data_IF_773784786090
#
_entry.id   IF_773784786090
#
_cell.length_a   1.000
_cell.length_b   1.000
_cell.length_c   1.000
_cell.angle_alpha   90.00
_cell.angle_beta   90.00
_cell.angle_gamma   90.00
#
_symmetry.space_group_name_H-M   'P 1'
#
loop_
_entity.id
_entity.type
_entity.pdbx_description
1 polymer ?
#
# COMPACT_ATOMS: atom_id res chain seq x y z
N UNK A 1 -29.66 -58.56 -27.68
CA UNK A 1 -28.44 -57.85 -27.02
C UNK A 1 -28.49 -56.44 -27.16
N UNK A 2 -28.17 -55.55 -26.06
CA UNK A 2 -28.48 -54.02 -26.70
C UNK A 2 -27.11 -53.31 -25.63
N UNK A 3 -26.11 -52.99 -26.88
CA UNK A 3 -25.37 -52.03 -26.80
C UNK A 3 -25.39 -50.69 -25.59
N UNK A 4 -24.88 -50.34 -24.96
CA UNK A 4 -25.38 -48.79 -24.10
C UNK A 4 -23.84 -48.25 -23.70
N UNK A 5 -23.48 -47.37 -24.73
CA UNK A 5 -22.77 -45.90 -24.26
C UNK A 5 -22.85 -44.98 -23.54
N UNK A 6 -22.37 -45.40 -22.21
CA UNK A 6 -22.90 -44.36 -21.81
C UNK A 6 -21.43 -42.97 -21.86
N UNK A 7 -21.95 -41.91 -22.32
CA UNK A 7 -21.25 -40.76 -22.09
C UNK A 7 -21.25 -39.97 -21.23
N UNK A 8 -19.85 -39.79 -20.05
CA UNK A 8 -19.53 -38.96 -18.83
C UNK A 8 -19.72 -37.53 -19.49
N UNK A 9 -20.09 -36.54 -19.13
CA UNK A 9 -20.32 -35.84 -19.12
C UNK A 9 -19.31 -34.76 -18.09
N UNK A 10 -18.62 -34.45 -18.35
CA UNK A 10 -17.29 -33.78 -16.90
C UNK A 10 -18.24 -32.06 -17.04
N UNK A 11 -18.75 -32.03 -16.23
CA UNK A 11 -19.44 -30.45 -15.72
C UNK A 11 -17.68 -29.66 -15.22
N UNK A 12 -17.43 -28.82 -15.71
CA UNK A 12 -16.33 -28.04 -15.28
C UNK A 12 -16.98 -26.80 -14.62
N UNK A 13 -16.84 -26.91 -13.73
CA UNK A 13 -17.53 -25.78 -12.08
C UNK A 13 -16.51 -24.72 -12.60
N UNK A 14 -16.74 -23.54 -13.05
CA UNK A 14 -15.64 -22.27 -12.90
C UNK A 14 -15.86 -21.62 -11.97
N UNK A 15 -15.18 -21.76 -10.82
CA UNK A 15 -15.29 -21.09 -9.73
C UNK A 15 -14.16 -19.51 -10.07
N UNK A 16 -15.97 -18.70 -10.12
CA UNK A 16 -15.39 -17.24 -10.23
C UNK A 16 -15.02 -16.68 -8.99
N UNK A 17 -13.34 -16.74 -8.63
CA UNK A 17 -13.36 -16.05 -7.30
C UNK A 17 -13.76 -15.17 -7.12
N UNK A 18 -14.52 -14.64 -6.66
CA UNK A 18 -14.50 -13.09 -6.32
C UNK A 18 -13.52 -12.36 -5.76
N UNK A 19 -12.74 -11.77 -6.11
CA UNK A 19 -11.53 -10.68 -5.81
C UNK A 19 -12.68 -9.86 -5.49
N UNK A 20 -12.73 -9.89 -4.07
CA UNK A 20 -13.83 -8.29 -3.28
C UNK A 20 -12.97 -7.03 -3.96
N UNK A 21 -13.86 -5.89 -3.61
CA UNK A 21 -13.73 -4.68 -4.57
C UNK A 21 -12.46 -4.10 -3.62
N UNK A 22 -11.10 -4.15 -3.78
CA UNK A 22 -10.26 -3.11 -2.88
C UNK A 22 -11.17 -1.68 -3.73
N UNK A 23 -10.49 -0.84 -2.73
CA UNK A 23 -10.43 -1.38 -0.92
C UNK A 23 -11.62 -1.55 -0.16
N UNK A 24 -11.79 -2.26 0.61
CA UNK A 24 -12.90 -2.76 1.85
C UNK A 24 -13.14 -2.42 2.73
N UNK A 25 -11.97 -1.85 3.48
CA UNK A 25 -11.30 -1.01 4.89
C UNK A 25 -10.94 0.23 4.72
N UNK A 26 -10.41 1.32 5.23
CA UNK A 26 -9.96 2.44 5.15
C UNK A 26 -8.41 2.44 5.11
N UNK A 27 -7.76 2.57 4.16
CA UNK A 27 -5.90 2.59 3.77
C UNK A 27 -5.01 3.67 4.74
N UNK A 28 -4.62 3.22 5.66
CA UNK A 28 -3.75 4.10 6.01
C UNK A 28 -2.14 4.75 5.04
N UNK A 29 -1.91 5.80 5.53
CA UNK A 29 -0.95 6.50 4.87
C UNK A 29 0.15 6.77 6.10
N UNK A 30 1.09 5.96 6.14
CA UNK A 30 1.92 6.40 6.91
C UNK A 30 3.03 7.77 6.51
N UNK A 31 3.53 8.84 7.48
CA UNK A 31 4.14 9.78 7.23
C UNK A 31 5.34 9.76 7.80
N UNK A 32 6.73 9.35 7.53
CA UNK A 32 7.48 9.23 8.45
C UNK A 32 8.44 10.61 9.19
N UNK A 33 7.48 11.55 9.34
CA UNK A 33 7.83 13.04 9.82
C UNK A 33 6.53 13.70 10.55
N UNK A 34 7.12 14.87 11.41
CA UNK A 34 5.95 15.20 12.19
C UNK A 34 4.63 15.64 10.85
N UNK A 35 3.55 16.11 11.74
CA UNK A 35 2.37 16.74 10.90
C UNK A 35 2.63 18.19 10.76
N UNK A 36 2.46 18.83 10.26
CA UNK A 36 2.60 19.70 8.84
C UNK A 36 3.86 19.76 9.04
N UNK A 37 4.20 18.80 8.50
CA UNK A 37 5.92 19.23 7.24
C UNK A 37 5.14 19.00 6.01
N UNK A 38 6.41 19.13 4.79
CA UNK A 38 5.87 18.80 3.84
C UNK A 38 5.12 17.69 2.99
N UNK A 39 6.10 16.04 3.50
CA UNK A 39 5.49 15.15 3.17
C UNK A 39 3.43 14.52 4.05
N UNK A 40 3.28 15.34 4.99
CA UNK A 40 2.21 15.69 5.56
C UNK A 40 1.42 16.25 4.41
N UNK A 41 2.03 17.41 4.50
CA UNK A 41 0.72 18.33 3.69
C UNK A 41 1.14 17.56 1.99
N UNK A 42 1.66 16.86 1.67
CA UNK A 42 1.54 16.01 0.25
C UNK A 42 0.43 15.30 0.42
N UNK A 43 0.33 14.58 1.72
CA UNK A 43 -0.19 13.49 1.71
C UNK A 43 -1.52 13.51 2.38
N UNK A 44 -1.83 14.63 2.62
CA UNK A 44 -3.42 15.24 3.02
C UNK A 44 -4.03 16.10 1.90
N UNK A 45 -3.02 16.60 0.55
CA UNK A 45 -3.70 17.48 -0.38
C UNK A 45 -4.01 15.52 -1.61
N UNK A 46 -3.89 14.84 -1.71
CA UNK A 46 -3.42 13.78 -1.96
C UNK A 46 -5.38 12.82 -1.21
N UNK A 47 -5.14 13.06 0.25
CA UNK A 47 -6.27 12.63 0.75
C UNK A 47 -7.48 13.54 0.14
N UNK A 48 -7.37 14.74 0.46
CA UNK A 48 -8.42 15.74 0.10
C UNK A 48 -9.03 15.70 -1.52
N UNK A 49 -7.93 15.45 -2.59
CA UNK A 49 -8.49 15.30 -3.68
C UNK A 49 -9.02 14.46 -4.16
N UNK A 50 -8.38 12.68 -3.66
CA UNK A 50 -9.51 11.35 -3.61
C UNK A 50 -10.67 11.48 -3.39
N UNK A 51 -11.01 12.00 -2.03
CA UNK A 51 -12.41 12.26 -1.58
C UNK A 51 -12.80 12.88 -2.41
N UNK A 52 -12.66 14.54 -2.48
CA UNK A 52 -13.51 15.29 -3.96
C UNK A 52 -13.88 14.63 -5.05
N UNK A 53 -12.90 13.76 -5.46
CA UNK A 53 -12.72 13.16 -6.95
C UNK A 53 -13.51 12.02 -6.67
N UNK A 54 -13.95 11.57 -5.51
CA UNK A 54 -14.65 9.81 -4.89
C UNK A 54 -14.25 8.78 -6.03
N UNK A 55 -12.81 8.81 -5.69
CA UNK A 55 -11.47 7.78 -6.45
C UNK A 55 -11.69 7.16 -5.69
N UNK A 56 -11.81 6.48 -4.19
CA UNK A 56 -11.79 5.61 -3.43
C UNK A 56 -13.50 5.35 -3.06
N UNK A 57 -13.88 3.78 -3.07
CA UNK A 57 -14.96 3.29 -1.66
C UNK A 57 -14.74 3.87 -0.34
N UNK A 58 -13.12 3.91 0.12
CA UNK A 58 -12.91 3.91 1.01
C UNK A 58 -11.79 5.15 1.81
N UNK A 59 -11.83 5.54 2.80
CA UNK A 59 -11.15 6.68 2.73
C UNK A 59 -9.59 6.58 3.37
N UNK A 60 -8.68 7.62 2.92
CA UNK A 60 -7.48 7.48 3.32
C UNK A 60 -7.36 8.17 5.07
N UNK A 61 -6.50 7.21 5.53
CA UNK A 61 -6.12 7.73 6.75
C UNK A 61 -4.45 8.38 7.35
N UNK A 62 -4.02 9.66 7.68
CA UNK A 62 -3.17 10.22 7.29
C UNK A 62 -2.61 9.89 8.82
N UNK A 63 -1.56 8.91 8.86
CA UNK A 63 -0.72 9.04 10.29
C UNK A 63 0.42 9.40 10.41
N UNK A 64 0.76 10.40 11.22
CA UNK A 64 2.22 10.48 11.51
C UNK A 64 2.95 9.83 12.47
N UNK A 65 4.32 8.67 12.05
CA UNK A 65 5.22 8.66 12.56
C UNK A 65 6.72 8.98 12.62
N UNK A 66 7.18 9.69 13.26
CA UNK A 66 8.55 10.82 13.41
C UNK A 66 9.39 9.52 14.16
N UNK A 67 10.81 9.70 13.72
CA UNK A 67 11.72 8.99 14.50
C UNK A 67 12.95 8.13 13.47
N UNK A 68 14.21 8.72 14.02
CA UNK A 68 15.82 8.21 13.52
C UNK A 68 15.68 9.06 11.77
N UNK A 69 15.13 10.09 11.80
CA UNK A 69 14.98 10.41 10.44
C UNK A 69 14.21 10.04 9.35
N UNK A 70 13.33 9.33 10.04
CA UNK A 70 12.48 8.46 9.52
C UNK A 70 12.33 6.99 9.20
N UNK A 71 13.60 6.56 9.61
CA UNK A 71 13.62 5.31 9.43
C UNK A 71 12.20 4.36 10.86
N UNK A 72 11.93 5.25 11.35
CA UNK A 72 10.99 4.13 12.48
C UNK A 72 9.35 3.83 11.50
N UNK A 73 8.79 4.93 10.98
CA UNK A 73 8.07 5.29 10.37
C UNK A 73 7.69 4.06 8.98
N UNK A 74 9.01 4.42 8.22
CA UNK A 74 9.80 3.60 7.13
C UNK A 74 9.93 2.19 7.38
N UNK A 75 10.05 1.40 8.89
CA UNK A 75 9.99 0.59 9.61
C UNK A 75 8.56 0.01 9.49
N UNK A 76 7.94 0.69 9.92
CA UNK A 76 6.58 0.61 10.28
C UNK A 76 5.52 -0.10 8.93
N UNK A 77 5.87 0.47 7.88
CA UNK A 77 5.43 0.19 6.45
C UNK A 77 6.36 -1.21 6.19
N UNK A 78 7.27 -0.93 5.95
CA UNK A 78 7.96 -2.61 5.75
C UNK A 78 7.34 -3.71 6.69
N UNK A 79 7.22 -3.44 8.04
CA UNK A 79 6.70 -4.65 8.49
C UNK A 79 4.86 -4.39 8.50
N UNK A 80 4.71 -4.09 7.86
CA UNK A 80 2.71 -4.32 7.51
C UNK A 80 2.47 -5.15 7.08
N UNK A 81 1.61 -5.99 7.05
CA UNK A 81 0.89 -6.84 5.47
C UNK A 81 1.10 -5.89 3.84
N UNK A 82 1.29 -6.99 3.38
CA UNK A 82 1.45 -7.10 1.70
C UNK A 82 0.56 -6.90 1.22
N UNK A 83 -0.63 -5.95 1.67
CA UNK A 83 -2.35 -6.03 1.58
C UNK A 83 -2.80 -4.68 0.67
N UNK A 84 -1.90 -4.05 0.68
CA UNK A 84 -2.24 -2.25 0.41
C UNK A 84 -3.22 -1.46 0.81
N UNK A 85 -3.40 -1.74 2.35
CA UNK A 85 -3.88 -1.38 3.25
C UNK A 85 -2.99 -0.16 4.33
N UNK A 86 -1.86 -0.62 4.16
CA UNK A 86 -0.81 0.44 4.62
C UNK A 86 0.27 1.20 3.75
N UNK A 87 0.03 1.97 3.09
CA UNK A 87 0.91 2.90 2.58
C UNK A 87 1.98 4.15 3.35
N UNK A 88 2.80 4.84 2.21
CA UNK A 88 3.74 5.81 3.00
C UNK A 88 3.61 7.15 1.72
N UNK A 89 4.14 8.08 2.36
CA UNK A 89 4.75 9.19 1.40
C UNK A 89 5.77 9.91 2.43
N UNK A 90 6.67 9.67 2.00
CA UNK A 90 8.06 10.14 1.81
C UNK A 90 8.96 10.30 0.84
N UNK A 91 10.35 11.27 1.31
CA UNK A 91 11.10 11.28 0.31
C UNK A 91 12.31 10.08 0.42
N UNK A 92 12.77 9.30 -0.36
CA UNK A 92 13.55 7.78 -0.12
C UNK A 92 15.17 8.40 -0.23
N UNK A 93 15.67 9.13 -0.22
CA UNK A 93 16.92 9.63 0.23
C UNK A 93 17.34 9.71 1.62
N UNK A 94 16.45 9.97 2.30
CA UNK A 94 16.83 9.74 4.08
C UNK A 94 16.94 8.41 4.31
N UNK A 95 16.26 7.69 3.75
CA UNK A 95 16.24 5.62 4.12
C UNK A 95 17.51 5.51 3.31
N UNK A 96 18.29 5.92 2.17
CA UNK A 96 18.91 5.34 1.58
C UNK A 96 20.37 6.12 2.03
N UNK A 97 20.59 7.06 2.44
CA UNK A 97 21.44 7.66 3.80
C UNK A 97 21.25 7.10 4.94
N UNK A 98 20.24 6.36 5.42
CA UNK A 98 20.26 5.69 6.52
C UNK A 98 21.08 4.17 6.46
N UNK A 99 20.41 3.62 5.58
CA UNK A 99 21.40 2.75 5.02
C UNK A 99 22.85 2.40 5.17
N UNK A 100 23.32 3.53 4.17
CA UNK A 100 24.88 3.85 3.91
C UNK A 100 25.24 3.93 5.40
N UNK A 101 24.55 4.54 6.65
CA UNK A 101 25.23 4.92 7.58
C UNK A 101 24.94 3.70 8.55
N UNK A 102 24.72 2.68 8.29
CA UNK A 102 24.33 1.51 8.62
C UNK A 102 23.20 1.37 10.18
N UNK A 103 22.27 2.22 10.17
CA UNK A 103 21.09 2.85 10.68
C UNK A 103 20.08 1.92 10.15
N UNK A 104 19.84 1.42 8.86
CA UNK A 104 19.02 0.43 8.49
C UNK A 104 19.64 -0.84 7.78
N UNK A 105 18.86 -1.80 7.58
CA UNK A 105 19.06 -2.98 6.51
C UNK A 105 18.48 -2.76 5.53
N UNK A 106 17.74 -1.84 5.19
CA UNK A 106 16.62 -1.83 4.27
C UNK A 106 16.44 -0.64 3.71
N UNK A 107 16.25 0.12 2.32
CA UNK A 107 15.86 1.01 1.52
C UNK A 107 14.75 0.98 0.39
N UNK A 108 14.71 2.18 -0.35
CA UNK A 108 13.66 2.68 -1.01
C UNK A 108 13.30 1.23 -2.29
N UNK A 109 14.32 0.14 -2.22
CA UNK A 109 13.93 -0.84 -3.18
C UNK A 109 13.10 -1.88 -2.23
N UNK A 110 13.04 -2.24 -1.08
CA UNK A 110 12.22 -2.96 -0.16
C UNK A 110 10.56 -2.74 -0.22
N UNK A 111 10.64 -1.50 -1.07
CA UNK A 111 8.84 -0.48 -1.51
C UNK A 111 8.68 -0.77 -3.10
N UNK A 112 7.10 -1.28 -2.67
CA UNK A 112 6.52 -1.16 -4.08
C UNK A 112 6.46 0.97 -4.59
N UNK A 113 7.01 1.39 -5.12
CA UNK A 113 6.81 2.92 -6.06
C UNK A 113 5.42 2.68 -6.53
N UNK A 114 4.70 3.38 -5.91
CA UNK A 114 3.29 3.49 -6.57
C UNK A 114 3.37 5.16 -7.34
N UNK A 115 3.71 6.28 -7.34
CA UNK A 115 3.98 7.03 -7.23
C UNK A 115 5.15 8.05 -7.53
N UNK A 116 5.62 9.15 -7.78
CA UNK A 116 6.43 10.31 -6.76
C UNK A 116 5.99 11.40 -7.46
N UNK A 117 6.12 12.37 -5.86
CA UNK A 117 4.82 14.09 -6.25
C UNK A 117 6.84 14.31 -6.55
N UNK A 118 6.83 15.76 -7.05
CA UNK A 118 7.91 16.15 -7.53
C UNK A 118 8.14 17.38 -6.04
N UNK A 119 8.47 16.62 -5.29
CA UNK A 119 8.78 17.70 -3.82
C UNK A 119 9.96 16.45 -3.16
#
# INVERSE_FOLDING_TARGET
MKTAIRTILCFFASTTTLLGAYPEKPIRVIVPTAAGGGHDTVARVFQHAIEEGKLLSKKLVVVNIPGAGGAVGTRKIKDSPNDGYTIGVWNPNALISAKLMGITNYDHTDYEIIAMTGY
#
